data_IF_879407552019
#
_entry.id   IF_879407552019
#
_cell.length_a   1.000
_cell.length_b   1.000
_cell.length_c   1.000
_cell.angle_alpha   90.00
_cell.angle_beta   90.00
_cell.angle_gamma   90.00
#
_symmetry.space_group_name_H-M   'P 1'
#
loop_
_entity.id
_entity.type
_entity.pdbx_description
1 polymer ?
#
# COMPACT_ATOMS: atom_id res chain seq x y z
N UNK A 1 -0.46 1.98 6.21
CA UNK A 1 0.66 0.94 5.07
C UNK A 1 0.01 1.47 3.46
N UNK A 2 -1.36 1.78 3.58
CA UNK A 2 -1.99 2.10 2.06
C UNK A 2 -1.45 3.37 2.26
N UNK A 3 -1.42 4.58 2.50
CA UNK A 3 -0.81 5.65 2.56
C UNK A 3 0.52 5.80 2.24
N UNK A 4 1.50 4.49 2.80
CA UNK A 4 2.95 4.20 2.49
C UNK A 4 3.21 4.19 1.48
N UNK A 5 2.28 2.84 0.63
CA UNK A 5 2.15 2.70 -1.03
C UNK A 5 2.26 3.77 -1.66
N UNK A 6 1.16 4.72 -1.28
CA UNK A 6 0.44 5.69 -2.59
C UNK A 6 2.10 6.93 -2.48
N UNK A 7 2.46 7.03 -1.34
CA UNK A 7 2.95 8.36 -1.06
C UNK A 7 5.02 8.10 -1.53
N UNK A 8 5.33 6.83 -0.99
CA UNK A 8 6.69 6.30 -0.85
C UNK A 8 6.97 5.25 -1.93
N UNK A 9 6.22 4.58 -2.35
CA UNK A 9 6.43 3.18 -2.65
C UNK A 9 6.37 3.57 -4.83
N UNK A 10 5.08 3.88 -4.78
CA UNK A 10 4.73 3.97 -6.32
C UNK A 10 4.97 5.07 -7.01
N UNK A 11 5.30 6.00 -6.54
CA UNK A 11 6.66 7.55 -6.99
C UNK A 11 7.32 7.26 -7.77
N UNK A 12 8.37 6.17 -6.79
CA UNK A 12 9.46 5.69 -7.76
C UNK A 12 9.60 4.04 -8.28
N UNK A 13 8.24 3.99 -8.32
CA UNK A 13 8.31 2.83 -9.54
C UNK A 13 8.24 3.61 -10.63
N UNK A 14 7.12 4.54 -10.90
CA UNK A 14 7.03 5.35 -12.16
C UNK A 14 8.35 6.09 -13.40
N UNK A 15 9.21 6.15 -12.57
CA UNK A 15 10.66 6.78 -13.22
C UNK A 15 11.60 5.59 -14.07
N UNK A 16 10.86 4.64 -14.38
CA UNK A 16 11.44 3.16 -15.13
C UNK A 16 11.44 2.97 -16.45
N UNK A 17 9.69 3.38 -16.87
CA UNK A 17 9.70 3.10 -18.29
C UNK A 17 8.74 3.54 -18.26
N UNK A 18 7.68 4.12 -19.63
CA UNK A 18 6.29 4.97 -19.54
C UNK A 18 5.52 3.70 -19.79
N UNK A 19 5.74 2.82 -19.99
CA UNK A 19 4.66 1.06 -20.39
C UNK A 19 4.57 1.35 -18.55
N UNK A 20 5.46 0.87 -17.93
CA UNK A 20 5.08 0.42 -16.30
C UNK A 20 4.84 1.58 -15.49
N UNK A 21 5.30 2.69 -15.89
CA UNK A 21 4.21 4.11 -15.23
C UNK A 21 2.94 4.20 -15.60
N UNK A 22 1.92 3.96 -16.59
CA UNK A 22 0.58 3.70 -16.80
C UNK A 22 0.20 2.53 -15.91
N UNK A 23 0.92 1.34 -15.87
CA UNK A 23 0.46 0.45 -14.99
C UNK A 23 0.31 0.95 -13.25
N UNK A 24 1.34 1.50 -13.02
CA UNK A 24 1.66 1.95 -11.89
C UNK A 24 0.56 3.08 -11.16
N UNK A 25 0.44 3.90 -12.19
CA UNK A 25 -0.78 4.50 -12.07
C UNK A 25 -1.96 4.09 -11.98
N UNK A 26 -2.33 2.67 -12.83
CA UNK A 26 -3.44 2.61 -12.49
C UNK A 26 -3.66 1.58 -11.35
N UNK A 27 -2.56 1.11 -10.76
CA UNK A 27 -2.51 0.39 -9.26
C UNK A 27 -2.85 1.30 -8.34
N UNK A 28 -2.13 2.92 -8.32
CA UNK A 28 -2.12 4.04 -7.68
C UNK A 28 -3.64 4.39 -7.47
N UNK A 29 -4.24 5.17 -8.24
CA UNK A 29 -5.69 4.62 -8.57
C UNK A 29 -6.90 3.99 -7.84
N UNK A 30 -6.45 2.52 -8.53
CA UNK A 30 -6.76 1.46 -7.54
C UNK A 30 -7.11 1.36 -5.97
N UNK A 31 -5.55 1.27 -5.98
CA UNK A 31 -5.69 1.79 -3.85
C UNK A 31 -6.40 2.98 -3.52
N UNK A 32 -6.19 4.23 -4.10
CA UNK A 32 -6.61 5.03 -3.89
C UNK A 32 -8.08 4.96 -3.98
N UNK A 33 -9.33 4.59 -4.87
CA UNK A 33 -10.36 4.23 -4.73
C UNK A 33 -10.70 3.43 -3.54
N UNK A 34 -9.95 2.04 -3.67
CA UNK A 34 -9.98 0.91 -2.64
C UNK A 34 -10.07 1.51 -0.73
N UNK A 35 -9.24 2.79 -0.55
CA UNK A 35 -8.93 3.71 0.51
C UNK A 35 -10.20 4.26 0.80
N UNK A 36 -10.88 4.97 -0.16
CA UNK A 36 -11.86 5.69 -0.61
C UNK A 36 -13.26 4.96 0.26
N UNK A 37 -13.43 3.58 -0.76
CA UNK A 37 -14.57 3.07 -0.32
C UNK A 37 -14.42 2.43 1.60
N UNK A 38 -13.42 2.07 2.28
CA UNK A 38 -12.91 1.64 3.16
C UNK A 38 -13.23 3.00 4.21
N UNK A 39 -13.06 3.86 3.74
CA UNK A 39 -13.18 5.02 5.00
C UNK A 39 -14.49 5.00 4.71
N UNK A 40 -15.43 5.15 3.86
CA UNK A 40 -16.67 6.02 3.84
C UNK A 40 -17.97 5.00 4.18
N UNK A 41 -17.98 3.53 3.29
CA UNK A 41 -18.82 2.63 3.76
C UNK A 41 -19.03 2.01 5.02
N UNK A 42 -17.86 1.40 5.38
CA UNK A 42 -17.84 0.69 6.64
C UNK A 42 -17.40 0.89 7.46
N UNK A 43 -16.66 2.53 7.79
CA UNK A 43 -15.50 3.10 8.51
C UNK A 43 -14.82 1.82 9.28
N UNK A 44 -14.23 1.11 8.25
CA UNK A 44 -13.32 -0.30 8.38
C UNK A 44 -11.39 0.13 9.23
N UNK A 45 -11.37 1.56 8.71
CA UNK A 45 -10.00 2.31 8.82
C UNK A 45 -10.48 3.54 10.03
N UNK A 46 -9.88 2.86 11.37
CA UNK A 46 -9.99 4.38 12.27
C UNK A 46 -9.01 4.66 12.04
N UNK A 47 -8.88 6.09 12.96
CA UNK A 47 -8.10 6.71 13.04
C UNK A 47 -6.31 6.10 13.09
N UNK A 48 -5.86 6.62 12.43
CA UNK A 48 -4.24 5.79 12.41
C UNK A 48 -3.47 5.99 14.03
N UNK A 49 -3.87 5.03 14.76
CA UNK A 49 -3.05 4.74 15.42
C UNK A 49 -1.40 4.18 14.68
N UNK A 50 -0.05 4.85 15.54
CA UNK A 50 1.19 4.45 14.70
C UNK A 50 1.94 3.40 15.26
N UNK A 51 1.51 2.06 14.07
CA UNK A 51 1.85 0.87 14.19
C UNK A 51 3.34 1.17 14.51
N UNK A 52 3.59 -0.17 15.40
CA UNK A 52 5.39 -0.12 15.60
C UNK A 52 5.66 -0.99 14.20
N UNK A 53 4.85 -2.14 14.05
CA UNK A 53 5.38 -2.78 12.65
C UNK A 53 5.08 -2.11 11.46
N UNK A 54 4.42 -0.97 11.06
CA UNK A 54 4.56 -0.30 9.91
C UNK A 54 6.03 0.91 9.94
N UNK A 55 6.26 1.09 11.44
CA UNK A 55 7.49 2.23 11.43
C UNK A 55 8.59 1.04 11.42
N UNK A 56 8.58 -0.13 11.47
CA UNK A 56 9.67 -0.98 10.89
C UNK A 56 9.81 -1.17 9.44
N UNK A 57 8.55 -0.97 8.68
CA UNK A 57 8.63 -1.60 7.47
C UNK A 57 8.81 -0.71 7.04
N UNK A 58 8.79 0.89 7.41
CA UNK A 58 9.23 2.15 6.58
C UNK A 58 10.57 2.07 7.04
N UNK A 59 11.03 1.62 7.77
CA UNK A 59 13.13 1.86 8.52
C UNK A 59 13.73 0.86 7.67
N UNK A 60 12.84 -0.31 7.29
CA UNK A 60 13.59 -1.37 6.81
C UNK A 60 13.47 -1.09 4.92
N UNK A 61 12.54 -0.41 4.51
CA UNK A 61 12.15 -0.17 3.66
C UNK A 61 13.42 0.94 2.85
N UNK A 62 13.49 1.95 3.88
CA UNK A 62 14.89 3.21 3.75
C UNK A 62 16.14 2.28 3.61
N UNK A 63 16.64 1.47 4.55
CA UNK A 63 17.46 0.70 4.30
C UNK A 63 17.98 -0.07 2.93
N UNK A 64 16.91 -0.30 2.63
CA UNK A 64 16.83 -1.17 1.49
C UNK A 64 17.18 -0.16 0.26
N UNK A 65 17.18 1.23 0.07
CA UNK A 65 17.25 2.37 -0.66
C UNK A 65 16.65 2.06 -2.25
N UNK A 66 17.16 1.76 -3.36
CA UNK A 66 16.80 1.42 -4.61
C UNK A 66 16.50 0.43 -4.34
N UNK A 67 16.72 -0.64 -3.84
CA UNK A 67 16.09 -2.25 -3.57
C UNK A 67 14.38 -2.00 -2.89
N UNK A 68 14.52 -1.34 -2.26
CA UNK A 68 13.31 -0.89 -1.23
C UNK A 68 11.81 -1.14 -2.41
N UNK A 69 12.27 -0.25 -3.38
CA UNK A 69 11.16 -0.22 -4.23
C UNK A 69 10.97 -1.50 -5.20
N UNK A 70 11.81 -2.24 -5.98
CA UNK A 70 11.09 -3.08 -6.12
C UNK A 70 11.00 -4.44 -5.12
N UNK A 71 11.21 -4.72 -3.87
CA UNK A 71 10.61 -5.57 -2.82
C UNK A 71 9.56 -5.10 -2.77
N UNK A 72 9.05 -3.97 -3.19
CA UNK A 72 7.77 -3.47 -2.18
C UNK A 72 6.55 -3.52 -2.93
N UNK A 73 6.99 -3.18 -3.94
CA UNK A 73 6.19 -3.74 -5.94
C UNK A 73 5.98 -5.60 -5.86
N UNK A 74 7.16 -5.73 -5.65
CA UNK A 74 6.86 -7.37 -5.76
C UNK A 74 5.98 -8.27 -4.27
N UNK A 75 6.01 -7.51 -3.09
CA UNK A 75 5.21 -8.00 -2.28
C UNK A 75 3.97 -7.30 -2.24
N UNK A 76 3.33 -6.73 -3.27
CA UNK A 76 2.01 -5.94 -3.34
C UNK A 76 0.91 -6.78 -3.30
N UNK A 77 1.28 -7.83 -4.05
CA UNK A 77 0.14 -9.18 -3.62
C UNK A 77 -0.05 -9.38 -2.18
N UNK A 78 1.06 -9.81 -1.39
CA UNK A 78 1.08 -10.22 -0.09
C UNK A 78 0.16 -8.73 0.67
N UNK A 79 0.34 -7.38 0.00
CA UNK A 79 -0.11 -6.47 1.04
C UNK A 79 -1.94 -6.21 0.26
N UNK A 80 -1.95 -7.20 -0.50
CA UNK A 80 -3.98 -7.26 -0.58
C UNK A 80 -3.88 -8.37 -0.14
N UNK A 81 -3.47 -9.25 0.12
CA UNK A 81 -3.69 -10.80 1.15
C UNK A 81 -4.23 -9.95 2.42
N UNK A 82 -3.19 -9.04 2.82
CA UNK A 82 -3.65 -8.54 4.49
C UNK A 82 -4.62 -8.01 4.79
N UNK A 83 -4.87 -7.20 3.57
CA UNK A 83 -6.33 -5.98 3.26
C UNK A 83 -7.40 -7.28 3.18
N UNK A 84 -7.47 -8.17 2.38
CA UNK A 84 -8.72 -9.22 2.29
C UNK A 84 -8.72 -9.61 3.90
N UNK A 85 -8.20 -10.05 4.35
CA UNK A 85 -7.70 -11.06 5.62
C UNK A 85 -8.44 -9.53 7.16
N UNK A 86 -7.99 -8.54 6.71
CA UNK A 86 -8.52 -7.29 7.64
C UNK A 86 -10.00 -7.61 7.51
N UNK A 87 -10.04 -7.37 5.89
CA UNK A 87 -11.55 -6.79 5.79
C UNK A 87 -12.70 -8.52 6.31
N UNK A 88 -12.34 -9.54 5.54
CA UNK A 88 -12.71 -10.67 6.42
C UNK A 88 -13.21 -10.70 7.98
N UNK A 89 -11.76 -10.30 9.16
CA UNK A 89 -12.20 -10.22 10.31
C UNK A 89 -13.48 -9.19 10.68
N UNK A 90 -13.59 -7.69 9.59
CA UNK A 90 -14.39 -7.00 10.20
C UNK A 90 -15.89 -7.20 9.60
N UNK A 91 -15.85 -8.09 8.73
CA UNK A 91 -17.12 -8.09 8.42
C UNK A 91 -17.85 -9.73 9.11
N UNK A 92 -16.95 -10.61 9.06
CA UNK A 92 -17.75 -12.04 9.72
C UNK A 92 -17.61 -11.61 11.29
N UNK A 93 -17.97 -10.19 11.83
CA UNK A 93 -17.65 -9.87 13.26
C UNK A 93 -19.40 -8.95 13.31
#
# INVERSE_FOLDING_TARGET
>A
MIQFYLEEVLPKAEGSDQSIERHVDTIGNKLLDLRHTLKRCHRFLPCEKRSQTVKQIKETYKTLHKKGMYKAMGEFDIFIDYIEEYLMMKIGK
#
